data_IF_682711978608
#
_entry.id   IF_682711978608
#
_cell.length_a   1.000
_cell.length_b   1.000
_cell.length_c   1.000
_cell.angle_alpha   90.00
_cell.angle_beta   90.00
_cell.angle_gamma   90.00
#
_symmetry.space_group_name_H-M   'P 1'
#
loop_
_entity.id
_entity.type
_entity.pdbx_description
1 polymer ?
#
# COMPACT_ATOMS: atom_id res chain seq x y z
N UNK A 1 62.09 66.28 -9.35
CA UNK A 1 61.53 64.78 -9.84
C UNK A 1 60.27 64.29 -9.07
N UNK A 2 58.99 64.74 -9.07
CA UNK A 2 58.32 64.04 -8.76
C UNK A 2 57.09 62.68 -9.44
N UNK A 3 57.02 61.95 -8.46
CA UNK A 3 56.68 60.31 -8.91
C UNK A 3 55.24 60.78 -8.69
N UNK A 4 54.34 60.64 -9.83
CA UNK A 4 52.70 60.52 -9.32
C UNK A 4 52.34 59.01 -8.98
N UNK A 5 52.31 58.48 -7.90
CA UNK A 5 50.82 57.39 -7.30
C UNK A 5 49.78 57.33 -8.87
N UNK A 6 49.76 56.13 -9.50
CA UNK A 6 48.83 55.74 -10.59
C UNK A 6 47.86 54.77 -8.96
N UNK A 7 46.71 55.38 -9.26
CA UNK A 7 45.98 54.74 -8.24
C UNK A 7 44.95 53.39 -9.40
N UNK A 8 45.13 52.25 -8.65
CA UNK A 8 44.54 51.57 -9.57
C UNK A 8 42.91 51.04 -8.76
N UNK A 9 41.96 51.58 -9.37
CA UNK A 9 41.01 51.43 -8.64
C UNK A 9 40.28 49.65 -9.82
N UNK A 10 40.46 48.66 -8.80
CA UNK A 10 39.77 47.38 -8.58
C UNK A 10 38.50 47.20 -8.77
N UNK A 11 37.96 47.15 -9.74
CA UNK A 11 36.41 47.22 -10.35
C UNK A 11 36.10 45.60 -9.73
N UNK A 12 35.78 45.36 -8.81
CA UNK A 12 35.04 44.25 -8.31
C UNK A 12 33.51 43.89 -9.00
N UNK A 13 33.67 43.31 -10.25
CA UNK A 13 32.36 42.90 -10.80
C UNK A 13 31.92 42.25 -10.10
N UNK A 14 30.64 42.01 -9.92
CA UNK A 14 29.90 40.54 -9.32
C UNK A 14 29.72 40.01 -10.70
N UNK A 15 30.64 38.47 -10.69
CA UNK A 15 30.51 37.46 -10.91
C UNK A 15 28.98 37.06 -10.43
N UNK A 16 27.45 37.44 -11.13
CA UNK A 16 26.64 36.40 -11.09
C UNK A 16 26.85 34.98 -11.67
N UNK A 17 27.14 34.58 -10.54
CA UNK A 17 27.30 32.68 -10.75
C UNK A 17 25.64 32.32 -10.90
N UNK A 18 25.38 32.13 -12.32
CA UNK A 18 23.67 31.96 -12.20
C UNK A 18 24.13 30.26 -12.00
N UNK A 19 23.57 30.61 -10.40
CA UNK A 19 23.46 28.47 -10.17
C UNK A 19 22.55 28.18 -11.38
N UNK A 20 22.74 27.22 -12.25
CA UNK A 20 21.54 26.63 -12.67
C UNK A 20 20.67 25.95 -11.92
N UNK A 21 19.57 26.58 -11.86
CA UNK A 21 18.40 25.52 -11.37
C UNK A 21 18.88 24.38 -12.50
N UNK A 22 19.06 23.23 -11.56
CA UNK A 22 18.52 21.70 -12.66
C UNK A 22 17.21 22.24 -12.74
N UNK A 23 16.91 21.71 -14.11
CA UNK A 23 15.83 21.79 -14.56
C UNK A 23 15.38 20.86 -13.80
N UNK A 24 13.91 21.19 -13.44
CA UNK A 24 13.36 19.94 -12.80
C UNK A 24 12.66 19.11 -13.34
N UNK A 25 12.64 19.22 -14.45
CA UNK A 25 12.00 18.39 -16.13
C UNK A 25 13.43 17.19 -15.77
N UNK A 26 14.69 17.23 -15.63
CA UNK A 26 15.96 16.25 -15.73
C UNK A 26 15.72 15.75 -14.60
N UNK A 27 15.49 16.46 -13.22
CA UNK A 27 15.35 15.44 -12.59
C UNK A 27 13.82 14.56 -12.61
N UNK A 28 12.95 14.97 -12.60
CA UNK A 28 11.65 14.03 -13.31
C UNK A 28 12.37 12.59 -14.47
N UNK A 29 13.08 13.10 -15.24
CA UNK A 29 13.46 11.99 -16.10
C UNK A 29 14.15 10.93 -15.47
N UNK A 30 14.61 10.83 -14.12
CA UNK A 30 15.48 10.03 -13.27
C UNK A 30 14.44 9.52 -12.60
N UNK A 31 13.35 10.45 -11.93
CA UNK A 31 12.45 9.84 -10.80
C UNK A 31 10.86 9.20 -11.08
N UNK A 32 10.60 9.56 -12.36
CA UNK A 32 9.41 8.84 -13.03
C UNK A 32 8.96 7.24 -12.37
N UNK A 33 8.81 7.06 -11.26
CA UNK A 33 7.98 5.93 -10.87
C UNK A 33 6.81 6.59 -10.41
N UNK A 34 5.92 5.28 -10.08
CA UNK A 34 5.11 4.45 -9.28
C UNK A 34 5.69 4.79 -7.64
N UNK A 35 4.43 4.62 -6.84
CA UNK A 35 4.34 3.85 -5.14
C UNK A 35 3.11 3.61 -5.28
N UNK A 36 3.32 2.51 -4.83
CA UNK A 36 1.83 1.83 -4.53
C UNK A 36 2.34 1.25 -3.46
N UNK A 37 0.96 1.97 -2.53
CA UNK A 37 1.30 1.10 -1.43
C UNK A 37 -0.18 0.76 -0.59
N UNK A 38 -0.37 -0.14 0.06
CA UNK A 38 -1.71 -1.20 0.52
C UNK A 38 -1.94 -0.70 1.72
N UNK A 39 -3.26 -0.91 2.07
CA UNK A 39 -3.86 -1.06 3.49
C UNK A 39 -5.08 -1.91 3.37
N UNK A 40 -5.50 -2.47 4.53
CA UNK A 40 -6.83 -3.68 4.58
C UNK A 40 -7.33 -2.99 5.65
N UNK A 41 -8.43 -2.68 5.90
CA UNK A 41 -9.59 -2.49 6.63
C UNK A 41 -10.70 -3.61 7.84
N UNK A 42 -10.72 -3.54 8.23
CA UNK A 42 -11.52 -4.52 9.42
C UNK A 42 -12.53 -3.31 10.15
N UNK A 43 -14.23 -4.02 9.51
CA UNK A 43 -15.43 -3.13 10.26
C UNK A 43 -15.52 -3.61 11.36
N UNK A 44 -15.06 -4.57 11.96
CA UNK A 44 -14.85 -4.84 13.36
C UNK A 44 -13.98 -5.97 13.94
N UNK A 45 -13.81 -6.07 15.38
CA UNK A 45 -12.47 -6.96 16.20
C UNK A 45 -13.45 -8.42 15.47
N UNK A 46 -14.45 -8.82 16.29
CA UNK A 46 -15.15 -10.09 16.08
C UNK A 46 -16.70 -10.22 15.43
N UNK A 47 -16.97 -11.23 14.68
CA UNK A 47 -18.19 -11.82 14.35
C UNK A 47 -18.62 -12.87 14.70
N UNK A 48 -19.67 -13.40 14.74
CA UNK A 48 -20.53 -14.69 15.08
C UNK A 48 -20.48 -15.23 13.98
N UNK A 49 -20.01 -17.12 13.64
CA UNK A 49 -20.03 -17.95 13.03
C UNK A 49 -21.40 -18.03 11.69
N UNK A 50 -21.05 -17.76 10.56
CA UNK A 50 -21.86 -17.52 9.93
C UNK A 50 -23.15 -16.42 9.43
N UNK A 51 -21.93 -14.95 9.89
CA UNK A 51 -22.30 -13.80 9.59
C UNK A 51 -21.50 -13.66 8.53
N UNK A 52 -22.50 -12.76 7.34
CA UNK A 52 -20.56 -12.11 6.17
C UNK A 52 -20.33 -11.13 7.09
N UNK A 53 -19.09 -10.75 6.54
CA UNK A 53 -18.42 -9.28 6.44
C UNK A 53 -18.23 -8.98 6.09
N UNK A 54 -17.10 -7.49 5.75
CA UNK A 54 -16.22 -7.20 4.74
C UNK A 54 -14.88 -6.52 5.33
N UNK A 55 -14.20 -6.86 4.46
CA UNK A 55 -12.74 -6.80 4.62
C UNK A 55 -12.55 -5.65 3.13
N UNK A 56 -12.06 -4.21 3.67
CA UNK A 56 -11.93 -2.89 2.45
C UNK A 56 -10.16 -3.05 2.13
N UNK A 57 -9.95 -3.65 0.94
CA UNK A 57 -9.08 -3.61 0.42
C UNK A 57 -8.52 -2.37 -0.01
N UNK A 58 -7.31 -1.57 -0.08
CA UNK A 58 -6.76 0.26 -0.28
C UNK A 58 -5.95 -0.33 -1.16
N UNK A 59 -5.33 0.21 -2.52
CA UNK A 59 -4.35 0.61 -2.78
C UNK A 59 -3.99 2.01 -3.55
N UNK A 60 -3.02 2.67 -2.81
CA UNK A 60 -2.71 3.87 -3.15
C UNK A 60 -1.54 4.31 -3.86
N UNK A 61 -1.65 4.87 -5.16
CA UNK A 61 0.23 5.77 -5.72
C UNK A 61 0.02 6.95 -4.78
N UNK A 62 1.31 6.96 -4.19
CA UNK A 62 1.86 8.00 -3.35
C UNK A 62 2.53 8.54 -3.85
N UNK A 63 2.06 10.23 -3.51
CA UNK A 63 2.61 11.41 -4.53
C UNK A 63 4.01 11.24 -3.93
N UNK A 64 5.86 11.32 -4.56
CA UNK A 64 7.12 11.62 -4.30
C UNK A 64 7.05 13.36 -4.04
N UNK A 65 7.63 13.39 -2.82
CA UNK A 65 8.21 14.59 -2.12
C UNK A 65 6.78 15.70 -1.45
N UNK A 66 5.60 14.64 -1.39
CA UNK A 66 4.95 15.48 -1.06
C UNK A 66 3.40 16.58 -2.07
N UNK A 67 3.10 17.67 -1.14
CA UNK A 67 3.01 18.80 -1.91
C UNK A 67 4.02 19.33 -2.44
N UNK A 68 5.19 19.51 -2.88
CA UNK A 68 6.20 20.08 -3.61
C UNK A 68 6.51 19.50 -4.77
N UNK A 69 6.84 20.73 -5.53
CA UNK A 69 7.19 21.11 -6.66
C UNK A 69 7.94 19.29 -7.48
N UNK A 70 7.98 18.43 -6.70
CA UNK A 70 8.33 16.90 -7.73
C UNK A 70 6.88 16.06 -7.45
N UNK A 71 6.10 16.62 -7.30
CA UNK A 71 4.79 15.74 -7.25
C UNK A 71 4.44 15.13 -8.63
N UNK A 72 4.81 16.47 -9.43
CA UNK A 72 4.78 16.13 -10.99
C UNK A 72 5.68 15.10 -11.60
N UNK A 73 6.54 14.75 -10.77
CA UNK A 73 7.28 13.93 -10.98
C UNK A 73 7.05 12.29 -10.82
N UNK A 74 5.60 11.86 -10.41
CA UNK A 74 4.77 10.77 -10.05
C UNK A 74 4.57 10.36 -10.95
N UNK A 75 4.72 9.22 -11.84
CA UNK A 75 4.46 8.20 -12.79
C UNK A 75 2.89 7.70 -12.06
N UNK A 76 1.85 7.90 -13.21
CA UNK A 76 0.59 7.37 -13.13
C UNK A 76 1.15 5.39 -12.87
N UNK A 77 0.83 4.54 -11.99
CA UNK A 77 0.84 3.23 -12.16
C UNK A 77 -0.43 2.41 -13.08
N UNK A 78 0.55 1.89 -13.73
CA UNK A 78 -0.62 1.04 -14.64
C UNK A 78 -1.13 -0.15 -14.03
N UNK A 79 -1.86 -1.06 -14.67
CA UNK A 79 -3.21 -1.57 -14.16
C UNK A 79 -2.02 -3.03 -13.42
N UNK A 80 -2.00 -3.55 -12.32
CA UNK A 80 -1.55 -4.19 -11.76
C UNK A 80 -2.51 -5.56 -11.05
N UNK A 81 -1.87 -6.77 -10.54
CA UNK A 81 -2.53 -7.66 -9.57
C UNK A 81 -1.72 -7.34 -8.37
N UNK A 82 -3.32 -7.91 -7.27
CA UNK A 82 -2.97 -7.56 -6.26
C UNK A 82 -3.45 -9.01 -5.43
N UNK A 83 -2.49 -9.37 -4.26
CA UNK A 83 -3.37 -10.61 -3.50
C UNK A 83 -3.89 -10.50 -2.34
N UNK A 84 -5.05 -11.19 -2.05
CA UNK A 84 -5.20 -11.04 -0.52
C UNK A 84 -5.48 -12.54 0.33
N UNK A 85 -4.00 -12.59 1.33
CA UNK A 85 -3.82 -13.39 2.16
C UNK A 85 -4.57 -13.72 3.39
N UNK A 86 -5.56 -14.84 3.73
CA UNK A 86 -6.16 -14.94 4.42
C UNK A 86 -5.55 -16.13 5.55
N UNK A 87 -5.14 -15.40 6.61
CA UNK A 87 -4.59 -16.60 7.85
C UNK A 87 -5.32 -16.72 8.60
N UNK A 88 -5.65 -18.53 9.54
CA UNK A 88 -6.24 -18.50 10.42
C UNK A 88 -5.56 -19.36 11.44
N UNK A 89 -5.66 -19.24 12.63
CA UNK A 89 -5.53 -20.31 13.38
C UNK A 89 -6.47 -20.14 14.27
N UNK A 90 -6.89 -21.85 15.33
CA UNK A 90 -7.73 -22.22 16.33
C UNK A 90 -7.85 -21.58 17.76
N UNK A 91 -6.23 -21.16 17.77
CA UNK A 91 -6.16 -20.54 18.86
C UNK A 91 -5.12 -19.44 19.25
N UNK A 92 -4.87 -18.70 20.70
CA UNK A 92 -3.70 -17.74 20.00
C UNK A 92 -2.41 -18.43 20.22
N UNK A 93 -2.55 -19.73 20.39
CA UNK A 93 -1.39 -20.07 20.63
C UNK A 93 -0.57 -20.92 19.64
N UNK A 94 -1.76 -21.50 18.71
CA UNK A 94 -1.62 -22.05 17.16
C UNK A 94 -0.98 -21.19 16.21
N UNK A 95 -0.30 -22.09 15.49
CA UNK A 95 0.62 -21.39 14.35
C UNK A 95 -0.58 -20.88 13.71
N UNK A 96 0.27 -19.82 12.59
CA UNK A 96 -1.01 -19.51 11.47
C UNK A 96 -1.07 -19.83 9.98
N UNK A 97 -1.48 -20.75 9.56
CA UNK A 97 -1.80 -21.25 8.61
C UNK A 97 -2.57 -20.16 7.50
N UNK A 98 -1.82 -20.38 5.86
CA UNK A 98 -2.74 -19.46 4.86
C UNK A 98 -4.08 -20.24 4.57
N UNK A 99 -5.46 -20.01 4.39
CA UNK A 99 -6.41 -20.82 4.77
C UNK A 99 -7.35 -20.73 3.48
N UNK A 100 -6.71 -19.42 2.91
CA UNK A 100 -6.83 -18.75 1.36
C UNK A 100 -6.61 -17.65 1.17
N UNK A 101 -6.19 -17.33 -0.16
CA UNK A 101 -5.46 -16.59 -1.37
C UNK A 101 -6.47 -16.21 -2.25
N UNK A 102 -6.54 -15.29 -2.51
CA UNK A 102 -7.23 -14.71 -4.15
C UNK A 102 -6.83 -13.24 -4.56
N UNK A 103 -7.51 -13.32 -5.74
CA UNK A 103 -6.23 -12.00 -6.82
C UNK A 103 -7.77 -10.95 -6.59
N UNK A 104 -7.29 -9.88 -6.68
CA UNK A 104 -8.17 -8.48 -7.01
C UNK A 104 -7.22 -7.90 -7.96
N UNK A 105 -7.60 -6.83 -8.56
CA UNK A 105 -7.23 -6.24 -10.23
C UNK A 105 -7.11 -4.67 -9.62
N UNK A 106 -5.99 -4.50 -9.49
CA UNK A 106 -5.69 -2.76 -9.43
C UNK A 106 -5.75 -2.12 -10.68
N UNK A 107 -6.76 -0.86 -10.56
CA UNK A 107 -7.02 -0.44 -11.95
C UNK A 107 -5.77 0.68 -11.71
N UNK A 108 -5.17 0.95 -13.69
CA UNK A 108 -4.03 2.06 -13.13
C UNK A 108 -4.69 3.31 -12.76
N UNK A 109 -3.83 3.80 -11.72
CA UNK A 109 -3.97 4.74 -10.46
C UNK A 109 -2.74 6.28 -10.71
N UNK A 110 -3.73 7.11 -11.52
CA UNK A 110 -3.22 8.34 -11.27
C UNK A 110 -2.30 8.64 -10.09
N UNK A 111 -1.39 9.81 -10.07
CA UNK A 111 -0.38 9.65 -8.78
C UNK A 111 -1.15 10.61 -7.76
N UNK A 112 -1.01 10.55 -6.35
CA UNK A 112 -2.44 10.60 -4.87
C UNK A 112 -3.56 9.57 -5.22
N UNK A 113 -3.88 8.40 -6.48
CA UNK A 113 -5.33 7.81 -6.52
C UNK A 113 -5.02 7.04 -5.93
N UNK A 114 -6.28 6.30 -5.67
CA UNK A 114 -6.72 5.25 -4.76
C UNK A 114 -7.53 4.57 -5.35
N UNK A 115 -7.31 3.02 -5.22
CA UNK A 115 -8.03 2.26 -5.46
C UNK A 115 -8.92 1.63 -4.51
N UNK A 116 -10.15 1.29 -4.31
CA UNK A 116 -10.61 1.00 -3.13
C UNK A 116 -11.69 -0.30 -3.36
N UNK A 117 -11.33 -1.12 -2.68
CA UNK A 117 -12.36 -2.61 -2.83
C UNK A 117 -13.15 -3.48 -1.75
N UNK A 118 -14.11 -3.46 -1.36
CA UNK A 118 -14.64 -4.59 -0.44
C UNK A 118 -15.01 -5.77 -1.06
N UNK A 119 -14.51 -6.52 0.00
CA UNK A 119 -15.23 -8.16 -0.55
C UNK A 119 -15.74 -8.54 0.83
N UNK A 120 -16.65 -9.03 0.12
CA UNK A 120 -17.37 -9.79 1.19
C UNK A 120 -17.52 -11.12 1.76
N UNK A 121 -17.19 -11.42 3.02
CA UNK A 121 -16.69 -13.03 3.38
C UNK A 121 -17.78 -13.91 4.00
N UNK A 122 -17.69 -15.17 3.41
CA UNK A 122 -17.86 -15.73 5.26
C UNK A 122 -17.19 -17.01 5.73
N UNK A 123 -17.37 -16.83 6.95
CA UNK A 123 -16.22 -17.47 7.76
C UNK A 123 -17.18 -18.84 8.20
N UNK A 124 -16.27 -19.63 7.91
CA UNK A 124 -16.88 -20.92 8.12
C UNK A 124 -16.62 -21.89 9.41
N UNK A 125 -15.34 -21.19 9.82
CA UNK A 125 -14.53 -21.89 11.01
C UNK A 125 -14.14 -21.03 12.55
N UNK A 126 -15.01 -20.96 13.59
CA UNK A 126 -14.49 -20.64 14.83
C UNK A 126 -12.46 -20.47 15.12
N UNK A 127 -12.16 -19.39 15.51
CA UNK A 127 -10.56 -19.26 15.51
C UNK A 127 -10.55 -17.38 15.39
N UNK A 128 -9.35 -17.27 15.14
CA UNK A 128 -8.45 -16.20 14.60
C UNK A 128 -8.70 -15.74 13.58
N UNK A 129 -8.34 -15.10 12.78
CA UNK A 129 -8.04 -14.67 11.37
C UNK A 129 -7.54 -13.51 11.46
N UNK A 130 -6.80 -13.31 10.45
CA UNK A 130 -5.28 -12.19 9.71
C UNK A 130 -5.53 -12.35 8.56
N UNK A 131 -5.59 -10.73 7.57
CA UNK A 131 -5.73 -10.53 6.84
C UNK A 131 -4.50 -9.66 6.00
N UNK A 132 -3.57 -10.20 4.76
CA UNK A 132 -2.39 -9.63 4.03
C UNK A 132 -2.57 -9.37 2.76
N UNK A 133 -2.28 -8.16 2.26
CA UNK A 133 -2.77 -7.82 1.24
C UNK A 133 -1.64 -7.38 0.66
N UNK A 134 -0.72 -7.42 -0.78
CA UNK A 134 -0.27 -7.26 -1.34
C UNK A 134 -0.36 -6.33 -2.97
N UNK A 135 -0.08 -5.46 -3.28
CA UNK A 135 -0.66 -4.68 -4.23
C UNK A 135 1.10 -5.35 -5.26
N UNK A 136 0.82 -5.00 -6.72
CA UNK A 136 1.81 -5.61 -7.39
C UNK A 136 2.56 -6.78 -7.34
N UNK A 137 1.65 -7.62 -7.23
CA UNK A 137 2.37 -9.08 -6.24
C UNK A 137 3.66 -9.76 -7.65
N UNK A 138 3.46 -9.00 -9.07
CA UNK A 138 4.11 -9.61 -9.94
C UNK A 138 5.27 -8.88 -10.70
N UNK A 139 5.23 -7.51 -9.93
CA UNK A 139 6.21 -6.36 -10.26
C UNK A 139 6.11 -5.92 -11.20
N UNK A 140 4.78 -5.87 -11.65
CA UNK A 140 4.24 -5.10 -13.34
C UNK A 140 4.11 -3.69 -13.32
N UNK A 141 4.45 -3.10 -12.35
CA UNK A 141 4.42 -1.66 -11.99
C UNK A 141 5.92 -1.21 -11.51
N UNK A 142 6.77 -0.60 -12.62
CA UNK A 142 8.37 0.05 -12.28
C UNK A 142 7.85 0.83 -10.95
N UNK A 143 8.23 0.74 -9.60
CA UNK A 143 7.87 1.19 -8.57
C UNK A 143 9.02 2.05 -8.02
N UNK A 144 9.70 3.13 -7.29
CA UNK A 144 10.89 3.65 -6.29
C UNK A 144 11.38 2.58 -5.26
N UNK A 145 10.44 1.93 -4.73
CA UNK A 145 10.24 0.92 -3.11
C UNK A 145 9.55 -0.62 -3.50
N UNK A 146 9.80 -1.24 -4.68
CA UNK A 146 9.22 -2.53 -4.85
C UNK A 146 8.48 -2.97 -3.07
N UNK A 147 9.29 -2.74 -2.07
CA UNK A 147 8.75 -3.51 -0.88
C UNK A 147 7.80 -2.48 -0.15
N UNK A 148 7.12 -1.41 -0.50
CA UNK A 148 6.38 -0.78 0.42
C UNK A 148 4.39 -0.62 -0.13
N UNK A 149 4.25 -1.81 -1.36
CA UNK A 149 3.07 -2.68 -1.41
C UNK A 149 2.58 -3.70 -0.35
N UNK A 150 3.04 -4.53 0.38
CA UNK A 150 2.43 -5.31 1.16
C UNK A 150 2.15 -4.64 2.77
N UNK A 151 0.90 -5.03 2.96
CA UNK A 151 0.58 -4.49 4.56
C UNK A 151 -0.53 -5.59 4.63
N UNK A 152 -0.64 -5.35 5.90
CA UNK A 152 -1.44 -6.55 7.30
C UNK A 152 -2.83 -5.29 7.56
N UNK A 153 -3.74 -6.14 8.55
CA UNK A 153 -4.59 -5.20 8.67
C UNK A 153 -4.02 -4.72 10.32
N UNK A 154 -4.45 -2.81 10.35
CA UNK A 154 -3.86 -1.99 11.43
C UNK A 154 -2.35 -1.91 11.33
N UNK A 155 -1.93 -1.92 10.15
CA UNK A 155 0.02 -2.03 10.10
C UNK A 155 -0.09 -1.38 8.54
N UNK A 156 0.54 0.27 8.10
CA UNK A 156 1.57 -0.20 7.20
C UNK A 156 2.89 -1.16 7.00
N UNK A 157 3.14 -1.46 5.59
CA UNK A 157 4.52 -2.03 5.14
C UNK A 157 5.23 -2.84 6.16
N UNK A 158 4.69 -4.67 6.66
CA UNK A 158 4.85 -5.42 7.34
C UNK A 158 5.70 -6.05 6.28
N UNK A 159 7.00 -6.49 6.42
CA UNK A 159 7.43 -7.68 5.91
C UNK A 159 7.14 -8.79 6.16
N UNK A 160 6.66 -9.46 5.51
CA UNK A 160 5.97 -10.99 5.44
C UNK A 160 5.86 -11.96 6.28
N UNK A 161 6.29 -11.41 7.77
CA UNK A 161 6.61 -12.62 9.01
C UNK A 161 6.40 -11.52 10.48
N UNK A 162 5.69 -10.32 10.70
CA UNK A 162 5.56 -9.95 11.49
C UNK A 162 3.93 -9.56 12.16
N UNK A 163 3.52 -10.80 12.01
CA UNK A 163 1.61 -10.50 12.71
C UNK A 163 1.40 -10.23 14.10
N UNK A 164 2.91 -9.75 14.71
CA UNK A 164 2.29 -9.14 16.24
C UNK A 164 1.91 -8.14 15.89
N UNK A 165 1.76 -7.02 14.95
CA UNK A 165 1.38 -5.76 14.58
C UNK A 165 -0.19 -5.51 14.28
N UNK A 166 -0.30 -6.85 13.49
CA UNK A 166 -1.65 -7.30 13.03
C UNK A 166 -2.80 -7.51 13.55
N UNK A 167 -3.95 -6.74 13.10
CA UNK A 167 -5.72 -6.43 13.94
C UNK A 167 -6.28 -8.13 13.65
N UNK A 168 -6.13 -8.52 14.68
CA UNK A 168 -7.03 -10.20 15.25
C UNK A 168 -8.25 -10.07 14.80
N UNK A 169 -8.86 -10.90 13.96
CA UNK A 169 -10.42 -10.83 13.86
C UNK A 169 -10.59 -11.93 14.04
N UNK A 170 -11.64 -12.23 15.33
CA UNK A 170 -12.11 -13.33 16.31
C UNK A 170 -13.65 -13.81 15.73
N UNK A 171 -13.62 -15.19 15.13
CA UNK A 171 -14.67 -15.45 14.75
C UNK A 171 -15.15 -16.52 16.08
N UNK A 172 -16.53 -16.07 16.61
CA UNK A 172 -17.38 -16.99 18.50
C UNK A 172 -17.84 -18.22 17.25
N UNK A 173 -17.79 -19.30 18.15
CA UNK A 173 -19.13 -19.95 17.80
C UNK A 173 -20.60 -19.74 17.55
N UNK A 174 -20.88 -20.11 17.45
CA UNK A 174 -22.45 -20.22 17.11
C UNK A 174 -23.00 -21.18 17.01
N UNK A 175 -24.42 -21.46 18.22
CA UNK A 175 -24.54 -23.25 18.28
C UNK A 175 -25.83 -23.46 17.34
N UNK A 176 -26.33 -21.88 16.57
CA UNK A 176 -27.68 -22.13 15.85
C UNK A 176 -26.75 -22.56 14.17
N UNK A 177 -25.77 -21.95 14.19
CA UNK A 177 -25.09 -22.78 12.71
C UNK A 177 -24.18 -23.50 12.81
N UNK A 178 -24.73 -24.76 11.90
CA UNK A 178 -23.71 -25.74 11.36
C UNK A 178 -23.06 -25.47 10.12
N UNK A 179 -21.75 -25.52 9.70
CA UNK A 179 -21.29 -25.18 8.11
C UNK A 179 -20.83 -26.30 7.60
N UNK A 180 -22.09 -26.47 6.25
CA UNK A 180 -22.03 -27.76 5.57
C UNK A 180 -20.32 -28.26 5.92
N UNK A 181 -20.24 -29.40 5.50
CA UNK A 181 -18.98 -30.21 5.66
C UNK A 181 -18.26 -30.20 4.36
N UNK A 182 -18.75 -29.57 3.41
CA UNK A 182 -17.88 -29.13 1.83
C UNK A 182 -17.88 -27.93 1.59
N UNK A 183 -18.00 -27.38 2.60
CA UNK A 183 -17.65 -25.51 2.38
C UNK A 183 -16.67 -25.13 2.75
N UNK A 184 -15.77 -24.44 1.98
CA UNK A 184 -14.59 -23.86 2.05
C UNK A 184 -14.67 -22.83 3.61
N UNK A 185 -13.46 -22.75 4.29
CA UNK A 185 -13.27 -22.52 5.59
C UNK A 185 -13.53 -21.06 5.44
N UNK A 186 -12.80 -20.16 4.08
CA UNK A 186 -13.48 -18.67 3.54
C UNK A 186 -14.07 -19.07 2.52
N UNK A 187 -15.12 -18.52 2.41
CA UNK A 187 -15.98 -18.47 0.92
C UNK A 187 -16.35 -16.35 0.88
N UNK A 188 -15.91 -16.52 -0.53
CA UNK A 188 -16.07 -15.19 -1.04
C UNK A 188 -17.04 -15.17 -1.47
N UNK A 189 -18.58 -14.30 -0.90
CA UNK A 189 -19.46 -13.82 -1.58
C UNK A 189 -19.52 -12.47 -2.72
N UNK A 190 -18.90 -11.86 -2.65
CA UNK A 190 -18.78 -10.77 -3.24
C UNK A 190 -17.43 -10.03 -3.79
N UNK A 191 -17.17 -9.05 -4.68
CA UNK A 191 -15.79 -8.38 -4.59
C UNK A 191 -16.69 -6.69 -5.30
N UNK A 192 -16.60 -6.12 -4.41
CA UNK A 192 -17.65 -4.47 -5.26
C UNK A 192 -16.29 -3.27 -5.10
N UNK A 193 -15.79 -2.47 -6.15
CA UNK A 193 -15.31 -1.67 -6.64
C UNK A 193 -16.21 -0.08 -5.82
N UNK A 194 -15.36 0.44 -4.64
CA UNK A 194 -15.96 1.36 -3.94
C UNK A 194 -15.42 2.82 -5.10
N UNK A 195 -16.23 3.92 -5.13
CA UNK A 195 -16.15 5.55 -5.71
C UNK A 195 -16.30 6.02 -5.26
#
# INVERSE_FOLDING_TARGET
>A
MKRGATLLILAFMPLFISTSCEDDAKLCDILEKADLTCDIGLSTASIILGESMNIINQVTNLIFGGANALADCTKTAEASDSDVNVLYRESPDAAWEITKNFDLLIKSLIAGGLDEQAVELLLNKPGQYVFETNADVEDDVDERDENNNTASIGGRGMASNNYARSAILTVLPNPDYTPDPGRPQVEIISITRIQ
#
